data_IF_609471931793
#
_entry.id   IF_609471931793
#
_cell.length_a   1.000
_cell.length_b   1.000
_cell.length_c   1.000
_cell.angle_alpha   90.00
_cell.angle_beta   90.00
_cell.angle_gamma   90.00
#
_symmetry.space_group_name_H-M   'P 1'
#
loop_
_entity.id
_entity.type
_entity.pdbx_description
1 polymer ?
#
# COMPACT_ATOMS: atom_id res chain seq x y z
N UNK A 1 2.58 -16.09 -20.33
CA UNK A 1 1.63 -15.43 -19.31
C UNK A 1 1.59 -13.98 -19.89
N UNK A 2 0.72 -13.42 -19.24
CA UNK A 2 -0.10 -12.04 -19.37
C UNK A 2 0.68 -11.39 -18.55
N UNK A 3 0.73 -10.09 -18.36
CA UNK A 3 1.48 -9.23 -17.68
C UNK A 3 0.39 -8.36 -16.64
N UNK A 4 0.39 -8.48 -15.77
CA UNK A 4 -1.02 -7.75 -14.78
C UNK A 4 -0.11 -6.19 -14.12
N UNK A 5 -1.24 -5.77 -13.85
CA UNK A 5 -1.26 -4.20 -12.69
C UNK A 5 -1.44 -3.87 -11.86
N UNK A 6 -1.40 -3.64 -10.68
CA UNK A 6 -1.82 -3.69 -9.50
C UNK A 6 -0.98 -2.30 -9.28
N UNK A 7 -2.40 -1.73 -8.09
CA UNK A 7 -1.86 -0.47 -7.45
C UNK A 7 -1.25 -0.62 -6.06
N UNK A 8 -0.62 -0.01 -5.68
CA UNK A 8 0.50 -0.15 -4.31
C UNK A 8 -0.07 0.97 -4.29
N UNK A 9 0.25 1.15 -2.68
CA UNK A 9 0.28 2.18 -2.04
C UNK A 9 1.54 2.47 -0.83
N UNK A 10 2.42 3.26 -1.21
CA UNK A 10 2.71 3.65 0.29
C UNK A 10 2.02 4.48 1.28
N UNK A 11 2.08 4.04 2.63
CA UNK A 11 0.73 4.50 3.31
C UNK A 11 1.60 5.63 3.80
N UNK A 12 0.85 6.78 4.72
CA UNK A 12 1.41 8.21 5.24
C UNK A 12 3.16 7.67 5.99
N UNK A 13 2.53 6.50 7.47
CA UNK A 13 4.04 5.85 8.22
C UNK A 13 5.14 5.87 6.87
N UNK A 14 4.90 5.15 5.58
CA UNK A 14 6.24 5.19 5.29
C UNK A 14 6.92 6.45 4.45
N UNK A 15 5.85 6.96 4.23
CA UNK A 15 6.22 8.99 3.75
C UNK A 15 6.86 9.68 4.67
N UNK A 16 6.61 9.47 5.88
CA UNK A 16 6.77 10.22 7.18
C UNK A 16 8.15 10.02 7.47
N UNK A 17 9.24 8.36 7.17
CA UNK A 17 9.88 7.67 7.80
C UNK A 17 10.87 7.58 6.93
N UNK A 18 10.61 8.42 5.62
CA UNK A 18 11.75 8.68 4.67
C UNK A 18 12.09 7.48 3.77
N UNK A 19 10.83 6.22 4.12
CA UNK A 19 11.39 4.86 2.93
C UNK A 19 10.28 4.82 1.68
N UNK A 20 10.28 5.86 0.88
CA UNK A 20 9.47 5.81 -0.18
C UNK A 20 10.59 5.14 -1.63
N UNK A 21 11.95 5.45 -1.24
CA UNK A 21 13.02 5.22 -2.00
C UNK A 21 13.29 3.88 -1.80
N UNK A 22 13.34 3.70 -0.35
CA UNK A 22 13.77 1.65 -0.30
C UNK A 22 12.55 0.60 -0.78
N UNK A 23 11.47 1.22 -0.50
CA UNK A 23 10.33 0.25 -0.82
C UNK A 23 10.56 0.20 -2.49
N UNK A 24 10.23 1.27 -3.51
CA UNK A 24 10.37 1.69 -4.75
C UNK A 24 11.75 0.32 -5.14
N UNK A 25 12.59 0.68 -4.56
CA UNK A 25 14.00 -0.05 -5.00
C UNK A 25 13.57 -1.42 -4.90
N UNK A 26 12.78 -2.20 -4.15
CA UNK A 26 12.42 -3.05 -3.56
C UNK A 26 11.53 -3.99 -4.38
N UNK A 27 10.27 -2.88 -5.35
CA UNK A 27 9.66 -3.18 -5.92
C UNK A 27 10.93 -3.68 -7.75
N UNK A 28 11.54 -2.96 -7.57
CA UNK A 28 12.16 -2.97 -9.06
C UNK A 28 13.19 -3.59 -9.14
N UNK A 29 13.61 -4.22 -7.68
CA UNK A 29 14.77 -4.79 -7.82
C UNK A 29 14.41 -6.65 -8.08
N UNK A 30 12.95 -6.78 -7.77
CA UNK A 30 11.99 -7.74 -7.85
C UNK A 30 12.17 -7.80 -9.14
N UNK A 31 12.10 -6.90 -10.24
CA UNK A 31 12.06 -7.23 -11.47
C UNK A 31 10.37 -6.43 -11.69
N UNK A 32 9.68 -5.79 -11.12
CA UNK A 32 8.45 -5.31 -12.00
C UNK A 32 8.66 -3.74 -12.06
N UNK A 33 7.75 -3.40 -13.05
CA UNK A 33 7.97 -1.54 -13.76
C UNK A 33 7.17 -1.13 -13.13
N UNK A 34 7.57 0.40 -12.71
CA UNK A 34 6.53 1.40 -11.83
C UNK A 34 6.21 2.11 -13.42
N UNK A 35 4.71 1.86 -13.72
CA UNK A 35 4.81 2.72 -14.80
C UNK A 35 3.58 3.65 -14.61
N UNK A 36 3.18 4.32 -13.28
CA UNK A 36 2.96 5.44 -12.63
C UNK A 36 3.32 5.98 -11.46
N UNK A 37 3.63 7.14 -11.09
CA UNK A 37 3.77 6.84 -9.51
C UNK A 37 3.26 8.78 -9.15
N UNK A 38 2.65 8.68 -8.31
CA UNK A 38 1.82 10.36 -7.80
C UNK A 38 1.95 10.17 -6.28
N UNK A 39 2.32 11.36 -6.02
CA UNK A 39 2.42 11.29 -4.12
C UNK A 39 1.32 12.61 -3.92
N UNK A 40 0.42 12.35 -3.06
CA UNK A 40 -0.48 13.12 -2.71
C UNK A 40 -1.24 12.64 -1.67
N UNK A 41 -1.46 13.75 -0.84
CA UNK A 41 -2.50 13.54 0.75
C UNK A 41 -4.55 13.21 0.48
N UNK A 42 -4.77 11.78 1.03
CA UNK A 42 -5.60 11.28 0.56
C UNK A 42 -7.28 12.76 1.19
N UNK A 43 -7.98 13.07 0.24
CA UNK A 43 -9.35 14.10 0.73
C UNK A 43 -9.96 13.08 1.59
N UNK A 44 -10.90 13.83 1.93
CA UNK A 44 -11.61 12.54 3.42
C UNK A 44 -12.98 12.05 2.01
N UNK A 45 -13.08 12.76 0.63
CA UNK A 45 -13.97 12.05 0.31
C UNK A 45 -13.45 10.74 -0.48
N UNK A 46 -12.04 11.00 -0.45
CA UNK A 46 -11.57 9.89 -1.27
C UNK A 46 -11.67 8.75 -0.41
N UNK A 47 -11.14 9.19 0.76
CA UNK A 47 -10.93 7.84 2.17
C UNK A 47 -12.50 7.15 2.19
N UNK A 48 -13.09 7.99 2.21
CA UNK A 48 -15.33 7.63 2.53
C UNK A 48 -15.26 6.74 1.35
N UNK A 49 -15.20 6.61 0.21
CA UNK A 49 -15.03 6.30 -0.70
C UNK A 49 -14.61 4.84 -0.92
N UNK A 50 -13.66 4.67 -0.69
CA UNK A 50 -12.51 3.63 -0.63
C UNK A 50 -12.17 2.73 0.26
N UNK A 51 -13.19 2.96 1.35
CA UNK A 51 -13.48 2.78 2.85
C UNK A 51 -14.45 2.57 3.13
N UNK A 52 -15.71 2.61 2.46
CA UNK A 52 -17.14 2.57 1.90
C UNK A 52 -17.20 1.25 3.29
N UNK A 53 -17.06 -0.01 2.88
CA UNK A 53 -17.34 -1.40 3.49
C UNK A 53 -16.92 -1.65 4.94
N UNK A 54 -15.90 -0.70 5.61
CA UNK A 54 -15.67 -0.45 6.54
C UNK A 54 -16.52 0.43 7.53
N UNK A 55 -17.08 1.42 7.00
CA UNK A 55 -18.14 2.38 7.51
C UNK A 55 -18.52 1.99 8.51
N UNK A 56 -18.96 2.49 10.48
CA UNK A 56 -19.38 1.72 11.29
C UNK A 56 -18.75 0.77 12.05
N UNK A 57 -17.69 0.55 11.34
CA UNK A 57 -16.68 -0.39 12.33
C UNK A 57 -16.00 0.23 13.19
N UNK A 58 -15.67 -0.41 14.30
CA UNK A 58 -14.69 0.51 15.41
C UNK A 58 -13.58 1.19 15.16
N UNK A 59 -12.65 0.52 13.98
CA UNK A 59 -11.48 1.06 13.37
C UNK A 59 -11.16 1.88 12.28
N UNK A 60 -12.77 2.39 11.81
CA UNK A 60 -12.82 3.28 10.81
C UNK A 60 -12.12 4.72 11.09
N UNK A 61 -12.71 5.38 12.06
CA UNK A 61 -12.12 6.62 12.58
C UNK A 61 -10.55 6.49 12.37
N UNK A 62 -9.98 5.85 13.33
CA UNK A 62 -8.56 5.89 13.25
C UNK A 62 -7.67 5.48 11.88
N UNK A 63 -8.81 4.65 11.16
CA UNK A 63 -8.01 4.39 9.82
C UNK A 63 -8.26 5.78 8.59
N UNK A 64 -9.28 6.10 8.58
CA UNK A 64 -9.19 7.22 8.07
C UNK A 64 -8.15 8.69 8.41
N UNK A 65 -8.29 8.52 9.72
CA UNK A 65 -7.74 9.42 10.44
C UNK A 65 -5.76 9.24 9.93
N UNK A 66 -5.51 8.13 9.84
CA UNK A 66 -3.97 7.92 9.38
C UNK A 66 -3.99 8.12 7.92
N UNK A 67 -4.71 6.98 7.25
CA UNK A 67 -4.61 7.79 5.59
C UNK A 67 -4.67 8.64 5.46
N UNK A 68 -5.37 9.63 5.97
CA UNK A 68 -5.08 11.44 5.51
C UNK A 68 -4.41 11.87 6.84
N UNK A 69 -3.59 11.70 7.67
CA UNK A 69 -2.58 12.42 7.97
C UNK A 69 -1.44 13.20 7.47
N UNK A 70 -0.95 12.41 6.04
CA UNK A 70 0.20 12.79 5.47
C UNK A 70 -0.17 12.24 4.19
N UNK A 71 1.10 12.74 3.41
CA UNK A 71 1.00 12.26 1.82
C UNK A 71 0.97 11.06 1.75
N UNK A 72 0.47 10.06 0.99
CA UNK A 72 0.88 8.79 0.01
C UNK A 72 1.45 8.81 -0.90
N UNK A 73 2.29 7.78 -1.26
CA UNK A 73 2.30 7.38 -2.84
C UNK A 73 1.52 6.75 -3.06
N UNK A 74 1.15 6.93 -4.69
CA UNK A 74 0.13 5.79 -5.12
C UNK A 74 0.97 5.12 -6.34
N UNK A 75 1.10 3.74 -6.81
CA UNK A 75 2.03 3.63 -7.75
C UNK A 75 1.36 2.33 -8.58
N UNK A 76 1.34 2.32 -9.70
CA UNK A 76 1.17 1.38 -10.78
C UNK A 76 2.11 0.44 -11.30
N UNK A 77 2.03 -0.62 -10.42
CA UNK A 77 3.12 -1.81 -10.88
C UNK A 77 2.33 -2.61 -12.06
N UNK A 78 3.56 -2.96 -12.64
CA UNK A 78 3.53 -4.07 -14.05
C UNK A 78 4.69 -5.17 -13.46
N UNK A 79 3.56 -6.31 -14.42
CA UNK A 79 4.48 -7.71 -14.43
C UNK A 79 3.78 -9.09 -13.72
N UNK A 80 4.50 -9.83 -14.71
CA UNK A 80 4.01 -11.87 -14.51
C UNK A 80 3.36 -11.48 -12.97
N UNK A 81 2.32 -12.48 -13.05
CA UNK A 81 2.00 -12.61 -11.35
C UNK A 81 2.03 -11.13 -10.19
N UNK A 82 2.35 -9.97 -11.28
CA UNK A 82 2.61 -8.96 -9.82
C UNK A 82 1.42 -8.67 -8.55
N UNK A 83 0.45 -9.17 -8.64
CA UNK A 83 -0.59 -9.11 -7.60
C UNK A 83 0.09 -9.98 -6.46
N UNK A 84 -0.26 -11.20 -6.91
CA UNK A 84 0.22 -12.20 -5.54
C UNK A 84 2.04 -11.52 -5.49
N UNK A 85 2.96 -11.45 -6.23
CA UNK A 85 4.22 -11.09 -6.04
C UNK A 85 4.95 -10.00 -5.48
N UNK A 86 3.51 -8.78 -5.57
CA UNK A 86 3.69 -7.84 -4.65
C UNK A 86 3.73 -8.04 -2.80
N UNK A 87 2.36 -8.53 -2.94
CA UNK A 87 1.68 -9.31 -1.81
C UNK A 87 3.00 -10.11 -0.76
N UNK A 88 3.22 -11.00 -1.67
CA UNK A 88 4.58 -11.93 -1.14
C UNK A 88 5.77 -11.02 -0.37
N UNK A 89 6.44 -10.03 -1.52
CA UNK A 89 7.16 -9.03 -1.32
C UNK A 89 7.24 -8.10 0.32
N UNK A 90 5.89 -7.60 0.26
CA UNK A 90 5.33 -7.26 1.15
C UNK A 90 5.39 -7.58 2.62
N UNK A 91 5.12 -8.90 2.61
CA UNK A 91 4.94 -9.66 3.79
C UNK A 91 3.83 -10.08 4.53
N UNK A 92 3.13 -10.54 5.45
CA UNK A 92 2.03 -10.45 6.74
C UNK A 92 1.44 -9.39 6.67
N UNK A 93 0.49 -9.08 6.87
CA UNK A 93 -0.24 -7.44 6.96
C UNK A 93 0.72 -7.52 8.58
N UNK A 94 0.22 -8.76 9.49
CA UNK A 94 0.99 -7.94 10.83
C UNK A 94 2.65 -7.51 10.96
N UNK A 95 3.10 -6.77 11.15
CA UNK A 95 4.80 -6.64 10.90
C UNK A 95 5.67 -7.89 11.55
N UNK A 96 5.30 -8.10 12.97
CA UNK A 96 5.39 -9.33 13.74
C UNK A 96 5.84 -10.53 13.22
N UNK A 97 4.61 -10.86 12.43
CA UNK A 97 4.76 -11.89 11.90
C UNK A 97 5.50 -12.21 10.03
N UNK A 98 5.54 -11.26 9.87
CA UNK A 98 6.15 -10.74 8.26
C UNK A 98 8.05 -11.38 8.59
N UNK A 99 7.88 -12.53 7.62
CA UNK A 99 9.07 -12.81 7.12
C UNK A 99 10.67 -11.92 6.99
N UNK A 100 11.34 -11.89 7.22
CA UNK A 100 12.71 -11.12 7.14
C UNK A 100 12.77 -11.28 5.81
N UNK A 101 13.10 -10.04 5.17
CA UNK A 101 13.49 -10.15 3.40
C UNK A 101 12.09 -9.45 2.82
N UNK A 102 10.87 -9.38 3.75
CA UNK A 102 9.76 -8.59 3.11
C UNK A 102 9.84 -7.23 3.68
N UNK A 103 9.09 -6.32 2.82
CA UNK A 103 9.20 -4.84 3.41
C UNK A 103 8.99 -4.35 4.98
N UNK A 104 7.70 -5.28 5.45
CA UNK A 104 6.86 -4.98 6.42
C UNK A 104 7.96 -5.69 7.72
N UNK A 105 8.68 -7.37 7.16
CA UNK A 105 9.54 -7.77 8.13
C UNK A 105 10.89 -7.31 8.20
N UNK A 106 11.29 -6.40 7.31
CA UNK A 106 12.34 -5.80 7.47
C UNK A 106 12.23 -3.84 8.05
N UNK A 107 11.18 -3.56 7.48
CA UNK A 107 10.94 -2.17 7.69
C UNK A 107 10.00 -1.84 8.94
N UNK A 108 9.29 -2.71 9.22
CA UNK A 108 8.15 -2.02 10.12
C UNK A 108 7.73 -2.84 11.30
N UNK A 109 7.39 -2.73 12.26
CA UNK A 109 7.51 -3.55 13.82
C UNK A 109 5.87 -3.14 14.07
N UNK A 110 5.03 -3.96 15.09
CA UNK A 110 4.28 -3.70 15.34
C UNK A 110 4.32 -2.54 16.46
N UNK A 111 3.02 -1.64 16.12
CA UNK A 111 2.65 -0.46 17.61
C UNK A 111 1.66 -1.12 18.19
N UNK A 112 1.65 -0.42 19.43
CA UNK A 112 0.41 -0.10 20.51
C UNK A 112 -0.31 0.40 19.53
N UNK A 113 -1.01 0.70 18.73
CA UNK A 113 -2.30 1.23 17.70
C UNK A 113 -3.05 0.99 17.45
N UNK A 114 -4.49 1.46 17.69
CA UNK A 114 -5.53 1.14 17.20
C UNK A 114 -5.44 0.08 15.66
N UNK A 115 -4.61 1.44 14.97
CA UNK A 115 -4.61 0.82 13.47
C UNK A 115 -2.92 0.54 13.43
N UNK A 116 -3.25 -0.72 12.50
CA UNK A 116 -1.87 -1.36 11.85
C UNK A 116 -0.78 -0.61 11.05
N UNK A 117 0.33 0.16 11.61
CA UNK A 117 1.15 1.40 10.15
C UNK A 117 1.98 0.20 10.18
N UNK A 118 1.76 -0.37 8.71
CA UNK A 118 2.48 -1.13 7.91
C UNK A 118 3.37 -1.02 6.73
N UNK A 119 2.96 0.46 6.20
CA UNK A 119 3.84 0.98 5.07
C UNK A 119 3.49 0.78 3.48
N UNK A 120 2.89 -0.31 3.66
CA UNK A 120 2.18 -0.22 1.91
C UNK A 120 0.87 -1.10 2.45
N UNK A 121 0.35 -1.18 1.21
CA UNK A 121 -1.15 -1.66 0.92
C UNK A 121 -1.17 -2.18 -0.80
N UNK A 122 -0.87 -3.25 -0.84
CA UNK A 122 -1.15 -3.79 -2.44
C UNK A 122 -2.49 -4.48 -2.61
N UNK A 123 -2.92 -3.81 -3.56
CA UNK A 123 -4.77 -4.56 -4.24
C UNK A 123 -4.34 -6.10 -4.51
N UNK A 124 -5.68 -6.69 -3.94
CA UNK A 124 -5.61 -7.90 -4.13
C UNK A 124 -6.40 -8.66 -5.34
N UNK A 125 -6.74 -7.87 -6.27
CA UNK A 125 -6.99 -8.01 -7.64
C UNK A 125 -6.95 -6.99 -8.71
N UNK A 126 -6.38 -7.25 -9.91
CA UNK A 126 -6.04 -6.47 -10.98
C UNK A 126 -7.39 -5.84 -10.95
N UNK A 127 -8.66 -6.34 -10.92
CA UNK A 127 -9.73 -4.94 -11.25
C UNK A 127 -9.54 -4.21 -10.27
N UNK A 128 -9.85 -4.30 -8.59
CA UNK A 128 -9.60 -3.33 -7.49
C UNK A 128 -8.55 -2.33 -7.83
N UNK A 129 -7.07 -2.33 -8.65
CA UNK A 129 -5.99 -2.23 -9.39
C UNK A 129 -6.42 -1.42 -10.09
N UNK A 130 -7.24 -1.44 -11.10
CA UNK A 130 -7.50 -0.63 -12.50
C UNK A 130 -8.61 0.61 -11.87
N UNK A 131 -9.61 0.29 -10.61
CA UNK A 131 -10.67 1.19 -10.84
C UNK A 131 -9.83 2.24 -9.62
N UNK A 132 -9.01 1.78 -8.67
CA UNK A 132 -8.29 2.46 -7.77
C UNK A 132 -6.84 3.53 -8.27
N UNK A 133 -6.54 3.43 -9.80
CA UNK A 133 -5.62 4.25 -10.90
C UNK A 133 -6.41 5.04 -11.50
N UNK A 134 -7.90 5.08 -11.49
CA UNK A 134 -8.92 5.68 -12.64
C UNK A 134 -9.22 6.82 -11.63
N UNK A 135 -9.33 6.53 -10.13
CA UNK A 135 -9.85 7.49 -9.04
C UNK A 135 -8.79 8.59 -9.07
N UNK A 136 -7.18 7.67 -9.03
CA UNK A 136 -6.19 8.44 -8.36
C UNK A 136 -5.30 9.09 -9.31
N UNK A 137 -4.87 8.68 -10.49
CA UNK A 137 -4.14 9.08 -11.12
C UNK A 137 -5.01 9.33 -12.45
#
# INVERSE_FOLDING_TARGET
MTAQRTLVLLKPDAVQRGLRGEILRRIEAKGYDIIALAQRTATAEELAAHYAEHEGKPFYPGLVEYMGSAPLVAIVAEGVNVIPGFRSLAGATNPTEAAPGTIRGDLSCEQDLPVIQNLVHGSDSEEIGRASCRERV
#
